data_IF_178713266896
#
_entry.id   IF_178713266896
#
_cell.length_a   1.000
_cell.length_b   1.000
_cell.length_c   1.000
_cell.angle_alpha   90.00
_cell.angle_beta   90.00
_cell.angle_gamma   90.00
#
_symmetry.space_group_name_H-M   'P 1'
#
loop_
_entity.id
_entity.type
_entity.pdbx_description
1 polymer ?
#
# COMPACT_ATOMS: atom_id res chain seq x y z
N UNK A 1 -35.06 15.17 11.45
CA UNK A 1 -33.91 14.86 10.73
C UNK A 1 -32.92 15.24 11.84
N UNK A 2 -32.29 14.39 12.42
CA UNK A 2 -31.42 15.01 13.67
C UNK A 2 -29.83 15.92 12.80
N UNK A 3 -29.93 17.13 12.61
CA UNK A 3 -28.42 17.35 12.27
C UNK A 3 -27.49 16.67 13.10
N UNK A 4 -26.20 16.38 12.68
CA UNK A 4 -25.00 16.72 13.65
C UNK A 4 -24.73 17.72 14.25
N UNK A 5 -24.42 17.14 15.68
CA UNK A 5 -24.12 18.22 16.86
C UNK A 5 -22.81 18.49 16.43
N UNK A 6 -21.64 18.11 15.94
CA UNK A 6 -20.37 18.80 15.81
C UNK A 6 -19.44 17.66 14.41
N UNK A 7 -18.78 18.11 14.12
CA UNK A 7 -17.66 18.08 12.88
C UNK A 7 -17.51 16.48 12.83
N UNK A 8 -17.01 16.20 14.04
CA UNK A 8 -16.66 14.79 13.99
C UNK A 8 -17.72 13.61 13.67
N UNK A 9 -18.66 13.53 14.14
CA UNK A 9 -20.26 13.46 13.81
C UNK A 9 -20.81 13.31 12.72
N UNK A 10 -20.60 14.80 12.27
CA UNK A 10 -20.52 14.66 10.78
C UNK A 10 -19.83 13.74 9.95
N UNK A 11 -18.58 14.05 9.81
CA UNK A 11 -17.20 12.77 8.93
C UNK A 11 -17.56 11.84 9.90
N UNK A 12 -18.50 11.34 10.08
CA UNK A 12 -18.60 9.91 10.39
C UNK A 12 -19.85 9.18 10.14
N UNK A 13 -20.39 10.01 8.65
CA UNK A 13 -21.70 9.70 7.51
C UNK A 13 -21.09 10.06 6.76
N UNK A 14 -21.51 8.96 5.69
CA UNK A 14 -20.99 9.11 4.24
C UNK A 14 -21.17 10.56 3.14
N UNK A 15 -22.25 11.48 3.92
CA UNK A 15 -22.60 12.51 3.37
C UNK A 15 -21.00 13.75 3.68
N UNK A 16 -20.20 13.29 4.83
CA UNK A 16 -19.44 13.82 5.77
C UNK A 16 -17.91 13.77 5.57
N UNK A 17 -17.77 12.46 5.18
CA UNK A 17 -16.64 11.85 4.59
C UNK A 17 -16.58 12.13 3.09
N UNK A 18 -17.67 12.22 2.29
CA UNK A 18 -17.65 12.95 0.80
C UNK A 18 -17.29 14.56 0.49
N UNK A 19 -17.56 14.99 1.89
CA UNK A 19 -17.73 16.44 1.46
C UNK A 19 -16.43 16.92 2.15
N UNK A 20 -15.74 16.30 3.13
CA UNK A 20 -14.11 16.15 2.93
C UNK A 20 -13.64 15.75 2.25
N UNK A 21 -13.51 14.94 1.38
CA UNK A 21 -12.43 14.58 -0.05
C UNK A 21 -12.90 15.93 -0.89
N UNK A 22 -14.10 16.23 -1.08
CA UNK A 22 -14.07 17.21 -1.71
C UNK A 22 -13.51 18.43 -1.47
N UNK A 23 -13.63 18.81 -0.30
CA UNK A 23 -12.64 19.88 0.21
C UNK A 23 -11.03 19.91 0.31
N UNK A 24 -11.15 18.58 1.00
CA UNK A 24 -9.20 18.29 0.36
C UNK A 24 -8.97 18.15 -0.87
N UNK A 25 -9.63 17.56 -2.16
CA UNK A 25 -9.51 17.98 -3.12
C UNK A 25 -9.59 19.64 -4.07
N UNK A 26 -10.65 20.41 -3.37
CA UNK A 26 -10.48 21.83 -3.58
C UNK A 26 -9.73 22.59 -3.19
N UNK A 27 -9.12 22.33 -1.73
CA UNK A 27 -8.18 22.60 -1.22
C UNK A 27 -6.15 22.52 -1.81
N UNK A 28 -6.44 21.35 -2.07
CA UNK A 28 -5.09 21.29 -2.90
C UNK A 28 -5.10 21.32 -4.40
N UNK A 29 -6.22 21.24 -5.24
CA UNK A 29 -6.49 22.47 -6.40
C UNK A 29 -6.12 23.51 -6.05
N UNK A 30 -6.27 24.33 -5.53
CA UNK A 30 -6.38 26.51 -4.73
C UNK A 30 -4.98 26.33 -5.01
N UNK A 31 -4.45 25.30 -3.39
CA UNK A 31 -2.94 25.66 -3.79
C UNK A 31 -1.81 25.54 -4.51
N UNK A 32 -2.72 24.00 -5.53
CA UNK A 32 -1.63 23.89 -6.68
C UNK A 32 -2.15 25.14 -7.44
N UNK A 33 -2.93 26.00 -7.81
CA UNK A 33 -3.31 26.84 -8.48
C UNK A 33 -2.54 28.41 -7.87
N UNK A 34 -2.31 28.43 -6.76
CA UNK A 34 -1.44 29.33 -6.40
C UNK A 34 0.04 29.11 -6.37
N UNK A 35 1.06 27.66 -6.49
CA UNK A 35 1.85 28.19 -6.68
C UNK A 35 2.45 28.28 -8.61
N UNK A 36 1.48 28.19 -9.67
CA UNK A 36 1.77 28.35 -10.76
C UNK A 36 1.20 29.75 -12.06
N UNK A 37 0.71 30.97 -11.29
CA UNK A 37 0.38 32.30 -12.44
C UNK A 37 1.78 32.55 -13.79
N UNK A 38 2.70 32.83 -12.82
CA UNK A 38 3.62 33.45 -13.40
C UNK A 38 4.36 32.44 -14.47
N UNK A 39 4.68 31.45 -14.55
CA UNK A 39 5.78 30.44 -15.69
C UNK A 39 4.83 29.92 -16.82
N UNK A 40 3.29 30.18 -16.64
CA UNK A 40 2.15 29.11 -17.61
C UNK A 40 2.05 30.20 -18.28
N UNK A 41 2.33 31.68 -18.59
CA UNK A 41 2.16 32.55 -19.40
C UNK A 41 2.84 32.68 -20.30
N UNK A 42 4.60 32.39 -19.54
CA UNK A 42 5.55 32.31 -19.81
C UNK A 42 5.83 30.93 -20.97
N UNK A 43 5.91 30.14 -20.27
CA UNK A 43 5.59 28.34 -20.88
C UNK A 43 4.84 28.56 -21.99
N UNK A 44 3.64 28.82 -21.95
CA UNK A 44 2.43 28.48 -22.70
C UNK A 44 3.01 29.45 -24.31
N UNK A 45 3.72 30.52 -23.88
CA UNK A 45 4.04 31.40 -25.16
C UNK A 45 5.77 31.14 -25.52
N UNK A 46 6.13 30.18 -25.08
CA UNK A 46 7.74 29.86 -25.72
C UNK A 46 7.25 28.33 -26.11
N UNK A 47 6.68 27.38 -25.47
CA UNK A 47 6.23 26.42 -26.24
C UNK A 47 4.69 25.52 -26.84
N UNK A 48 4.07 26.26 -26.77
CA UNK A 48 2.73 26.12 -27.56
C UNK A 48 2.22 25.35 -26.25
N UNK A 49 0.74 25.48 -26.26
CA UNK A 49 0.01 24.16 -25.28
C UNK A 49 0.25 22.92 -25.23
N UNK A 50 1.31 22.32 -24.77
CA UNK A 50 1.82 21.12 -24.39
C UNK A 50 1.12 20.52 -23.02
N UNK A 51 -0.08 20.43 -23.37
CA UNK A 51 -0.62 19.73 -22.09
C UNK A 51 -0.35 18.02 -21.27
N UNK A 52 0.91 17.82 -21.75
CA UNK A 52 1.14 16.85 -21.50
C UNK A 52 1.92 16.67 -20.25
N UNK A 53 2.55 18.24 -20.34
CA UNK A 53 3.43 18.31 -18.57
C UNK A 53 1.89 18.82 -17.35
N UNK A 54 0.55 19.01 -17.98
CA UNK A 54 -0.14 19.21 -16.71
C UNK A 54 -0.86 17.97 -16.16
N UNK A 55 -0.72 17.06 -16.74
CA UNK A 55 -1.45 15.85 -15.97
C UNK A 55 -0.83 15.03 -15.73
N UNK A 56 1.16 14.97 -16.34
CA UNK A 56 1.92 14.69 -15.42
C UNK A 56 2.19 14.58 -13.42
N UNK A 57 1.76 15.81 -13.49
CA UNK A 57 2.23 16.43 -12.42
C UNK A 57 0.34 16.58 -11.33
N UNK A 58 -0.78 16.20 -11.84
CA UNK A 58 -1.90 15.52 -10.97
C UNK A 58 -1.53 14.45 -10.71
N UNK A 59 -1.32 13.74 -11.60
CA UNK A 59 -1.37 12.01 -11.93
C UNK A 59 -0.41 11.70 -10.91
N UNK A 60 0.93 12.53 -10.62
CA UNK A 60 1.99 12.19 -9.58
C UNK A 60 1.60 12.69 -8.01
N UNK A 61 0.91 13.62 -8.09
CA UNK A 61 0.13 14.21 -6.72
C UNK A 61 -1.13 13.29 -6.22
N UNK A 62 -1.85 13.16 -7.18
CA UNK A 62 -2.46 11.86 -6.57
C UNK A 62 -2.13 10.60 -6.33
N UNK A 63 -0.70 10.13 -6.81
CA UNK A 63 -0.11 8.69 -6.99
C UNK A 63 0.84 8.81 -5.64
N UNK A 64 1.30 9.95 -5.01
CA UNK A 64 1.78 10.63 -3.96
C UNK A 64 0.89 10.64 -3.00
N UNK A 65 -0.18 10.88 -2.87
CA UNK A 65 -1.48 10.91 -2.04
C UNK A 65 -2.19 9.64 -1.60
N UNK A 66 -2.39 9.01 -2.73
CA UNK A 66 -2.57 7.49 -2.87
C UNK A 66 -1.48 6.62 -2.10
N UNK A 67 -0.15 6.83 -2.02
CA UNK A 67 0.68 5.74 -1.66
C UNK A 67 1.06 6.13 -0.39
N UNK A 68 0.61 7.25 0.60
CA UNK A 68 1.13 7.61 1.83
C UNK A 68 -0.02 7.27 2.67
N UNK A 69 -1.62 7.33 2.42
CA UNK A 69 -2.36 6.28 2.67
C UNK A 69 -2.64 5.55 2.84
N UNK A 70 -1.94 4.09 1.64
CA UNK A 70 -1.96 3.11 1.79
C UNK A 70 -0.52 2.85 2.68
N UNK A 71 0.50 3.60 2.81
CA UNK A 71 1.45 3.25 3.99
C UNK A 71 0.99 3.39 5.08
N UNK A 72 0.19 4.41 5.55
CA UNK A 72 -0.60 4.89 7.09
C UNK A 72 -1.32 3.19 7.12
N UNK A 73 -2.10 2.74 6.05
CA UNK A 73 -3.04 1.49 6.38
C UNK A 73 -2.03 0.39 6.63
N UNK A 74 -1.34 0.04 5.90
CA UNK A 74 -0.39 -1.06 5.97
C UNK A 74 0.15 -0.97 7.45
N UNK A 75 0.58 0.21 7.97
CA UNK A 75 1.03 0.50 9.11
C UNK A 75 -0.14 0.21 10.46
N UNK A 76 -1.09 0.59 10.18
CA UNK A 76 -2.15 0.44 11.17
C UNK A 76 -2.40 -1.51 10.90
N UNK A 77 -2.26 -1.91 9.61
CA UNK A 77 -2.42 -3.38 10.00
C UNK A 77 -1.38 -4.37 10.19
N UNK A 78 0.11 -3.63 10.43
CA UNK A 78 1.03 -4.03 11.04
C UNK A 78 0.84 -4.11 12.54
N UNK A 79 0.39 -3.15 12.76
CA UNK A 79 0.27 -2.41 14.38
C UNK A 79 -0.69 -3.36 15.17
N UNK A 80 -1.79 -3.80 14.14
CA UNK A 80 -2.48 -4.79 14.49
C UNK A 80 -2.56 -6.00 14.65
N UNK A 81 -1.90 -6.36 13.82
CA UNK A 81 -1.03 -8.05 13.74
C UNK A 81 -0.06 -8.36 14.93
N UNK A 82 0.60 -7.16 15.37
CA UNK A 82 2.07 -6.86 16.75
C UNK A 82 0.75 -7.24 17.90
N UNK A 83 -0.61 -6.38 17.87
CA UNK A 83 -1.30 -6.38 19.02
C UNK A 83 -1.74 -7.81 19.02
N UNK A 84 -2.39 -8.41 17.91
CA UNK A 84 -2.95 -9.77 17.85
C UNK A 84 -2.08 -10.77 18.33
N UNK A 85 -0.98 -10.74 18.77
CA UNK A 85 0.15 -11.40 18.86
C UNK A 85 0.12 -11.36 20.48
N UNK A 86 0.07 -10.12 20.94
CA UNK A 86 0.71 -9.79 22.20
C UNK A 86 -0.67 -9.38 23.38
N UNK A 87 -1.97 -9.92 22.78
CA UNK A 87 -2.85 -8.96 23.49
C UNK A 87 -4.42 -10.29 23.81
N UNK A 88 -5.28 -10.46 24.88
CA UNK A 88 -6.54 -11.11 24.99
C UNK A 88 -7.23 -10.86 24.31
N UNK A 89 -6.89 -9.54 23.17
CA UNK A 89 -8.24 -9.42 22.21
C UNK A 89 -8.04 -9.16 21.06
N UNK A 90 -7.60 -10.45 20.72
CA UNK A 90 -6.59 -11.77 19.58
C UNK A 90 -8.05 -11.39 18.10
N UNK A 91 -9.48 -11.42 18.81
CA UNK A 91 -9.89 -11.70 17.27
C UNK A 91 -10.49 -10.40 17.01
N UNK A 92 -10.59 -9.10 17.90
CA UNK A 92 -10.41 -7.75 17.20
C UNK A 92 -9.65 -7.25 16.38
N UNK A 93 -8.32 -7.85 16.92
CA UNK A 93 -6.86 -6.92 16.10
C UNK A 93 -6.55 -7.73 14.63
N UNK A 94 -6.93 -8.88 14.60
CA UNK A 94 -7.50 -9.71 13.70
C UNK A 94 -8.14 -9.11 12.18
N UNK A 95 -9.15 -8.84 13.40
CA UNK A 95 -10.37 -8.22 12.16
C UNK A 95 -10.00 -6.36 11.76
N UNK A 96 -9.58 -5.82 12.56
CA UNK A 96 -8.64 -4.58 11.74
C UNK A 96 -7.86 -4.75 11.03
N UNK A 97 -6.94 -5.66 11.24
CA UNK A 97 -5.45 -5.91 10.34
C UNK A 97 -6.19 -6.63 9.11
N UNK A 98 -7.24 -7.26 9.07
CA UNK A 98 -7.46 -7.61 8.30
C UNK A 98 -8.13 -6.71 6.98
N UNK A 99 -8.86 -5.94 7.45
CA UNK A 99 -10.12 -4.31 6.92
C UNK A 99 -8.89 -3.65 6.78
N UNK A 100 -7.75 -3.17 7.32
CA UNK A 100 -6.88 -2.32 6.62
C UNK A 100 -5.96 -2.81 5.11
N UNK A 101 -6.01 -3.96 5.62
CA UNK A 101 -5.09 -5.29 4.71
C UNK A 101 -6.01 -5.00 3.39
N UNK A 102 -7.03 -5.21 3.19
CA UNK A 102 -8.01 -5.60 1.68
C UNK A 102 -8.02 -3.50 1.54
N UNK A 103 -8.03 -2.69 2.39
CA UNK A 103 -8.39 -1.58 2.02
C UNK A 103 -7.17 -0.97 0.87
N UNK A 104 -6.14 -1.22 1.34
CA UNK A 104 -4.61 -1.20 0.74
C UNK A 104 -4.90 -2.19 -0.61
N UNK A 105 -4.95 -3.39 -0.63
CA UNK A 105 -5.16 -3.93 -1.91
C UNK A 105 -5.94 -3.41 -3.04
N UNK A 106 -7.39 -2.32 -2.63
CA UNK A 106 -7.94 -2.13 -3.15
C UNK A 106 -7.42 -0.89 -4.02
N UNK A 107 -6.39 -0.42 -3.35
CA UNK A 107 -6.69 1.38 -3.23
C UNK A 107 -4.84 1.60 -4.04
N UNK A 108 -3.83 0.23 -3.74
CA UNK A 108 -2.83 0.22 -3.43
C UNK A 108 -2.16 0.76 -5.34
N UNK A 109 -1.30 1.16 -5.83
CA UNK A 109 -1.12 1.42 -7.22
C UNK A 109 -0.45 0.06 -7.62
N UNK A 110 -0.71 -0.49 -8.74
CA UNK A 110 -0.68 -1.86 -9.08
C UNK A 110 0.86 -1.58 -9.29
N UNK A 111 1.20 -2.86 -8.64
CA UNK A 111 2.62 -2.89 -8.72
C UNK A 111 4.31 -2.27 -8.04
N UNK A 112 3.40 -1.45 -7.17
CA UNK A 112 3.75 -0.78 -6.00
C UNK A 112 4.37 -1.28 -4.65
N UNK A 113 5.46 -1.22 -4.22
CA UNK A 113 6.09 -1.92 -2.96
C UNK A 113 4.95 -1.68 -1.64
N UNK A 114 4.00 -1.15 -1.61
CA UNK A 114 3.33 -1.06 -0.81
C UNK A 114 1.68 -1.96 -1.30
N UNK A 115 1.59 -2.44 -1.97
CA UNK A 115 0.50 -3.91 -2.45
C UNK A 115 1.31 -5.17 -2.05
N UNK A 116 2.77 -5.24 -2.29
CA UNK A 116 3.72 -6.23 -1.73
C UNK A 116 3.43 -6.31 -0.51
N UNK A 117 3.67 -5.28 0.38
CA UNK A 117 3.59 -5.23 2.02
C UNK A 117 2.20 -5.69 2.31
N UNK A 118 1.45 -4.93 1.50
CA UNK A 118 -0.39 -5.42 1.94
C UNK A 118 -0.36 -7.48 1.81
N UNK A 119 -0.04 -7.70 0.53
CA UNK A 119 -0.07 -9.20 0.59
C UNK A 119 0.46 -10.09 1.82
N UNK A 120 1.93 -9.36 2.27
CA UNK A 120 2.30 -9.76 3.64
C UNK A 120 1.73 -10.16 3.93
N UNK A 121 1.36 -8.77 4.79
CA UNK A 121 0.40 -8.45 5.71
C UNK A 121 -0.59 -9.70 5.53
N UNK A 122 -1.50 -9.52 4.60
CA UNK A 122 -2.57 -11.20 4.13
C UNK A 122 -2.15 -12.53 4.49
N UNK A 123 -1.16 -12.75 4.13
CA UNK A 123 -0.42 -13.95 4.15
C UNK A 123 0.09 -14.05 5.66
N UNK A 124 0.24 -13.37 6.55
CA UNK A 124 0.12 -13.38 8.40
C UNK A 124 -1.68 -13.55 8.46
N UNK A 125 -2.73 -12.79 8.21
CA UNK A 125 -3.82 -12.92 8.63
C UNK A 125 -4.31 -14.34 8.04
N UNK A 126 -4.01 -15.02 7.12
CA UNK A 126 -4.17 -16.82 6.41
C UNK A 126 -3.57 -17.21 7.64
N UNK A 127 -2.02 -17.34 7.80
CA UNK A 127 -1.35 -18.01 9.19
C UNK A 127 -2.03 -18.06 10.47
N UNK A 128 -2.66 -17.27 11.04
CA UNK A 128 -3.44 -16.69 12.06
C UNK A 128 -4.51 -17.63 12.18
N UNK A 129 -5.15 -18.03 10.62
CA UNK A 129 -6.58 -18.54 10.43
C UNK A 129 -6.55 -19.82 10.02
N UNK A 130 -4.94 -20.54 10.00
CA UNK A 130 -4.58 -22.11 9.43
C UNK A 130 -4.67 -22.10 8.28
N UNK A 131 -4.65 -20.80 7.45
CA UNK A 131 -5.02 -20.92 6.01
C UNK A 131 -3.98 -21.07 4.98
N UNK A 132 -3.07 -22.01 5.50
CA UNK A 132 -1.52 -22.03 4.56
C UNK A 132 -1.40 -21.94 3.27
N UNK A 133 -2.51 -22.61 2.72
CA UNK A 133 -2.43 -22.38 1.15
C UNK A 133 -2.68 -20.99 0.43
N UNK A 134 -3.32 -20.50 1.27
CA UNK A 134 -3.72 -19.19 0.96
C UNK A 134 -2.57 -18.35 1.54
N UNK A 135 -1.92 -17.98 2.50
CA UNK A 135 -1.26 -17.70 3.03
C UNK A 135 0.33 -17.57 1.90
N UNK A 136 0.37 -18.89 1.43
CA UNK A 136 1.44 -18.82 0.42
C UNK A 136 1.51 -18.66 -0.96
N UNK A 137 0.09 -18.29 -1.26
CA UNK A 137 -0.38 -17.63 -2.55
C UNK A 137 -0.27 -16.61 -2.24
N UNK A 138 -0.04 -15.42 -1.35
CA UNK A 138 -0.65 -14.20 -1.12
C UNK A 138 1.22 -13.66 -0.54
N UNK A 139 2.32 -14.60 -0.08
CA UNK A 139 3.39 -14.68 -0.35
C UNK A 139 4.04 -14.69 -1.73
N UNK A 140 3.89 -15.78 -2.54
CA UNK A 140 3.69 -15.79 -3.62
C UNK A 140 3.74 -14.20 -4.40
N UNK A 141 2.79 -13.67 -4.28
CA UNK A 141 2.19 -12.17 -4.89
C UNK A 141 3.35 -11.25 -4.42
N UNK A 142 3.48 -11.11 -3.20
CA UNK A 142 4.43 -9.87 -2.29
C UNK A 142 5.93 -10.32 -2.99
N UNK A 143 6.63 -11.79 -3.33
CA UNK A 143 7.38 -11.43 -3.75
C UNK A 143 7.90 -11.14 -5.16
N UNK A 144 6.49 -11.28 -5.88
CA UNK A 144 6.56 -10.83 -8.10
C UNK A 144 6.82 -9.72 -7.43
N UNK A 145 6.23 -8.78 -6.58
CA UNK A 145 6.34 -7.62 -6.65
C UNK A 145 7.67 -6.59 -6.21
N UNK A 146 8.01 -7.49 -4.92
CA UNK A 146 9.24 -7.18 -4.09
C UNK A 146 10.58 -7.50 -5.33
N UNK A 147 10.50 -8.46 -5.87
CA UNK A 147 11.45 -8.48 -7.21
C UNK A 147 11.63 -7.56 -8.02
N UNK A 148 10.28 -7.80 -8.69
CA UNK A 148 9.95 -6.07 -10.10
C UNK A 148 10.49 -5.13 -9.39
N UNK A 149 10.84 -4.61 -8.03
CA UNK A 149 10.99 -3.10 -7.54
C UNK A 149 12.85 -3.01 -6.83
N UNK A 150 13.24 -4.61 -7.12
CA UNK A 150 14.36 -4.82 -6.89
C UNK A 150 15.27 -4.93 -5.61
N UNK A 151 13.56 -4.91 -4.31
CA UNK A 151 13.71 -4.67 -2.98
C UNK A 151 13.85 -6.22 -2.32
N UNK A 152 15.10 -6.28 -1.77
CA UNK A 152 16.27 -7.57 -1.15
C UNK A 152 15.57 -7.65 0.34
N UNK A 153 15.40 -6.49 1.20
CA UNK A 153 14.51 -7.11 2.66
C UNK A 153 13.87 -7.16 2.60
N UNK A 154 12.63 -6.80 1.82
CA UNK A 154 11.32 -7.29 2.43
C UNK A 154 11.21 -8.88 1.89
N UNK A 155 12.00 -9.49 0.66
CA UNK A 155 12.39 -10.62 0.26
C UNK A 155 12.74 -11.38 1.05
N UNK A 156 13.79 -11.33 2.28
CA UNK A 156 14.59 -11.76 2.96
C UNK A 156 13.68 -11.93 4.33
N UNK A 157 12.36 -11.41 4.36
CA UNK A 157 11.39 -11.50 5.51
C UNK A 157 10.73 -12.66 5.05
N UNK A 158 10.56 -12.30 3.82
CA UNK A 158 9.44 -13.34 3.19
C UNK A 158 9.71 -14.79 3.10
N UNK A 159 11.44 -15.05 2.81
CA UNK A 159 12.20 -16.20 3.25
C UNK A 159 11.73 -16.88 4.60
N UNK A 160 12.34 -15.98 5.75
CA UNK A 160 12.24 -16.32 7.07
C UNK A 160 11.09 -16.19 7.59
N UNK A 161 9.70 -15.77 6.79
CA UNK A 161 7.97 -16.77 7.21
C UNK A 161 7.92 -17.78 6.51
N UNK A 162 8.81 -18.29 5.54
CA UNK A 162 8.30 -19.87 5.38
C UNK A 162 9.37 -21.00 5.51
N UNK A 163 10.46 -20.47 6.31
CA UNK A 163 11.55 -21.52 6.58
C UNK A 163 11.48 -22.58 7.49
N UNK A 164 9.91 -22.57 8.47
CA UNK A 164 9.51 -23.72 9.05
C UNK A 164 8.35 -24.04 8.57
N UNK A 165 7.69 -23.88 7.40
CA UNK A 165 7.01 -24.23 6.50
C UNK A 165 7.17 -25.63 5.83
N UNK A 166 6.12 -27.05 6.15
CA UNK A 166 6.69 -28.09 5.73
C UNK A 166 6.04 -28.34 4.67
N UNK A 167 4.86 -27.46 4.37
CA UNK A 167 3.37 -27.64 3.53
C UNK A 167 4.26 -27.75 1.75
N UNK A 168 3.91 -28.52 1.02
CA UNK A 168 4.43 -28.71 -0.21
C UNK A 168 4.18 -26.99 -1.20
N UNK A 169 2.93 -26.51 -1.25
CA UNK A 169 2.85 -25.31 -1.52
C UNK A 169 3.78 -24.16 -0.79
N UNK A 170 4.61 -24.12 0.44
CA UNK A 170 5.50 -23.00 1.10
C UNK A 170 6.19 -23.86 0.80
N UNK A 171 7.02 -24.84 0.63
CA UNK A 171 8.22 -25.11 0.07
C UNK A 171 8.44 -24.79 -1.29
N UNK A 172 7.15 -24.80 -2.17
CA UNK A 172 7.55 -24.34 -3.94
C UNK A 172 8.10 -22.80 -3.56
N UNK A 173 7.08 -21.93 -3.02
CA UNK A 173 7.56 -20.59 -3.06
C UNK A 173 8.65 -20.07 -1.80
N UNK A 174 8.79 -20.48 -1.32
CA UNK A 174 10.07 -20.44 -0.33
C UNK A 174 11.32 -21.15 -1.81
N UNK A 175 11.62 -21.92 -2.57
CA UNK A 175 12.63 -22.09 -3.70
C UNK A 175 12.55 -21.23 -4.71
N UNK A 176 11.26 -20.53 -5.00
CA UNK A 176 11.37 -19.26 -5.47
C UNK A 176 11.79 -18.58 -5.00
N UNK A 177 11.58 -18.02 -3.68
CA UNK A 177 12.15 -17.00 -3.07
C UNK A 177 13.47 -17.10 -3.21
N UNK A 178 14.15 -17.95 -2.86
CA UNK A 178 15.43 -18.72 -2.61
C UNK A 178 16.24 -18.13 -3.86
N UNK A 179 15.62 -18.59 -4.84
CA UNK A 179 16.35 -18.56 -6.64
C UNK A 179 16.22 -16.45 -6.69
N UNK A 180 14.83 -16.27 -6.44
CA UNK A 180 15.00 -14.41 -6.68
C UNK A 180 16.26 -13.50 -5.82
N UNK A 181 16.13 -14.05 -4.74
CA UNK A 181 17.16 -13.28 -3.45
C UNK A 181 18.84 -13.77 -4.55
N UNK A 182 19.07 -14.89 -4.71
CA UNK A 182 20.39 -15.11 -5.06
C UNK A 182 20.71 -14.42 -6.45
N UNK A 183 19.73 -14.17 -7.37
CA UNK A 183 20.00 -13.58 -8.40
C UNK A 183 19.75 -12.11 -8.35
N UNK A 184 19.16 -11.46 -7.48
CA UNK A 184 19.63 -10.13 -6.97
C UNK A 184 21.08 -9.64 -6.22
N UNK A 185 21.25 -10.86 -5.60
CA UNK A 185 22.76 -10.75 -4.86
C UNK A 185 23.29 -10.91 -5.86
N UNK A 186 23.57 -11.73 -6.90
CA UNK A 186 24.65 -11.81 -8.27
C UNK A 186 24.91 -10.21 -8.94
N UNK A 187 23.16 -9.81 -8.98
CA UNK A 187 23.29 -8.31 -9.56
C UNK A 187 24.11 -7.51 -9.33
N UNK A 188 24.32 -7.32 -7.35
CA UNK A 188 25.02 -6.40 -7.11
C UNK A 188 26.34 -6.73 -6.92
N UNK A 189 27.34 -8.23 -7.03
CA UNK A 189 28.79 -8.03 -6.97
C UNK A 189 29.28 -7.74 -8.35
N UNK A 190 28.62 -7.78 -9.26
CA UNK A 190 29.13 -7.27 -10.69
C UNK A 190 28.83 -5.88 -10.90
N UNK A 191 28.29 -5.22 -10.41
CA UNK A 191 28.66 -3.56 -10.60
C UNK A 191 29.79 -2.70 -9.84
#
# INVERSE_FOLDING_TARGET
>A
MNLPTNVQTFLNTQAGQHLLLLLIEHSLNNALKQIYPLERDVLAREYAYDLTTGSDFELLLDHLSLVRVVTYQNNRAEEALVNYWGSNQEAIHLADARQYTIDVLRIAPVDHPEQGRAYKNLAYIFFARNKTKSACASIEKALNIFQKNGLTDPLEELVEMLTDRNEPECKRTMENSDAALRSMNAGRSGR
#
